data_IF_606635020563
#
_entry.id   IF_606635020563
#
_cell.length_a   1.000
_cell.length_b   1.000
_cell.length_c   1.000
_cell.angle_alpha   90.00
_cell.angle_beta   90.00
_cell.angle_gamma   90.00
#
_symmetry.space_group_name_H-M   'P 1'
#
loop_
_entity.id
_entity.type
_entity.pdbx_description
1 polymer ?
#
# COMPACT_ATOMS: atom_id res chain seq x y z
N UNK A 1 14.19 12.14 3.82
CA UNK A 1 14.99 10.67 4.69
C UNK A 1 15.48 9.28 3.35
N UNK A 2 14.64 9.15 2.70
CA UNK A 2 15.18 8.21 1.13
C UNK A 2 14.92 9.24 -0.06
N UNK A 3 16.21 9.67 -0.84
CA UNK A 3 15.48 10.00 -2.01
C UNK A 3 16.10 8.82 -3.58
N UNK A 4 15.50 9.14 -4.43
CA UNK A 4 15.65 8.64 -5.76
C UNK A 4 15.52 9.29 -6.72
N UNK A 5 16.73 9.38 -7.46
CA UNK A 5 17.06 10.48 -8.45
C UNK A 5 17.00 9.67 -10.01
N UNK A 6 16.32 9.73 -10.75
CA UNK A 6 16.17 9.18 -11.97
C UNK A 6 16.72 7.55 -12.23
N UNK A 7 16.10 7.41 -11.43
CA UNK A 7 16.78 5.80 -11.03
C UNK A 7 16.20 4.89 -12.42
N UNK A 8 17.68 4.50 -13.13
CA UNK A 8 17.39 2.94 -13.92
C UNK A 8 17.95 1.77 -13.93
N UNK A 9 17.53 0.83 -13.98
CA UNK A 9 17.88 -0.26 -13.83
C UNK A 9 17.62 -1.56 -14.88
N UNK A 10 18.78 -2.08 -15.78
CA UNK A 10 19.02 -2.62 -16.83
C UNK A 10 19.27 -4.52 -16.91
N UNK A 11 18.67 -5.31 -17.17
CA UNK A 11 19.60 -6.49 -16.95
C UNK A 11 19.79 -6.53 -18.48
N UNK A 12 20.96 -7.13 -18.80
CA UNK A 12 21.15 -7.81 -20.00
C UNK A 12 20.96 -9.27 -20.00
N UNK A 13 20.57 -9.98 -20.51
CA UNK A 13 19.86 -11.32 -20.60
C UNK A 13 20.07 -12.15 -22.44
N UNK A 14 21.50 -12.60 -22.28
CA UNK A 14 21.20 -12.98 -23.51
C UNK A 14 21.77 -11.82 -24.86
N UNK A 15 20.88 -12.19 -25.87
CA UNK A 15 20.78 -11.05 -26.71
C UNK A 15 19.56 -9.73 -26.48
N UNK A 16 18.62 -9.75 -24.97
CA UNK A 16 17.50 -9.12 -24.95
C UNK A 16 18.26 -7.93 -23.53
N UNK A 17 18.21 -7.06 -23.80
CA UNK A 17 18.21 -5.98 -22.25
C UNK A 17 16.81 -5.61 -22.07
N UNK A 18 16.61 -6.21 -20.58
CA UNK A 18 15.21 -6.03 -19.74
C UNK A 18 15.85 -4.88 -19.10
N UNK A 19 14.77 -3.80 -19.56
CA UNK A 19 14.56 -2.62 -18.51
C UNK A 19 13.83 -2.87 -16.99
N UNK A 20 14.28 -2.99 -16.15
CA UNK A 20 13.40 -3.07 -14.97
C UNK A 20 13.06 -1.94 -13.91
N UNK A 21 13.52 -1.22 -14.09
CA UNK A 21 13.14 0.11 -13.67
C UNK A 21 13.97 1.11 -14.54
N UNK A 22 12.71 2.25 -14.76
CA UNK A 22 12.45 3.25 -15.66
C UNK A 22 12.52 4.74 -15.09
N UNK A 23 13.21 5.40 -14.84
CA UNK A 23 13.81 6.98 -14.89
C UNK A 23 12.81 7.47 -13.68
N UNK A 24 12.67 6.42 -12.28
CA UNK A 24 12.22 6.64 -11.26
C UNK A 24 12.50 7.91 -10.39
N UNK A 25 11.74 8.28 -10.14
CA UNK A 25 12.35 9.72 -8.97
C UNK A 25 11.20 9.17 -7.81
N UNK A 26 11.99 9.10 -6.96
CA UNK A 26 11.05 9.34 -5.20
C UNK A 26 11.85 9.99 -4.39
N UNK A 27 10.55 10.25 -3.32
CA UNK A 27 10.83 11.17 -1.94
C UNK A 27 10.30 10.08 -1.18
N UNK A 28 11.16 9.77 0.28
CA UNK A 28 10.67 9.21 1.01
C UNK A 28 10.74 10.07 2.45
N UNK A 29 10.01 10.92 2.77
CA UNK A 29 10.33 11.65 4.59
C UNK A 29 10.82 10.52 5.45
N UNK A 30 10.62 11.27 6.65
CA UNK A 30 11.51 10.96 7.97
C UNK A 30 9.92 10.25 8.28
N UNK A 31 10.39 9.00 9.28
CA UNK A 31 8.87 8.53 9.67
C UNK A 31 7.51 8.02 8.96
N UNK A 32 7.73 8.36 7.72
CA UNK A 32 6.83 7.74 6.85
C UNK A 32 7.00 6.28 6.25
N UNK A 33 5.37 5.38 6.59
CA UNK A 33 5.35 4.18 6.00
C UNK A 33 5.11 3.88 4.64
N UNK A 34 5.52 4.31 3.62
CA UNK A 34 5.59 4.60 2.27
C UNK A 34 5.22 2.89 1.16
N UNK A 35 3.74 3.22 0.75
CA UNK A 35 3.59 1.69 0.11
C UNK A 35 3.92 1.65 -1.21
N UNK A 36 4.61 0.59 -1.75
CA UNK A 36 5.35 0.19 -3.58
C UNK A 36 4.31 -0.25 -3.91
N UNK A 37 3.20 0.03 -4.90
CA UNK A 37 2.19 -1.34 -5.24
C UNK A 37 2.07 -1.65 -6.70
N UNK A 38 1.94 -2.43 -7.41
CA UNK A 38 2.56 -3.12 -8.78
C UNK A 38 2.21 -4.47 -8.93
N UNK A 39 1.59 -4.91 -10.31
CA UNK A 39 1.50 -6.29 -10.87
C UNK A 39 3.05 -6.78 -10.44
N UNK A 40 2.79 -8.24 -10.25
CA UNK A 40 4.38 -8.74 -10.56
C UNK A 40 5.08 -8.43 -11.86
N UNK A 41 6.23 -8.31 -11.89
CA UNK A 41 7.23 -8.10 -12.57
C UNK A 41 7.38 -6.58 -13.02
N UNK A 42 6.53 -5.72 -12.43
CA UNK A 42 6.10 -4.00 -12.24
C UNK A 42 7.68 -3.35 -12.37
N UNK A 43 8.72 -3.93 -11.10
CA UNK A 43 10.04 -3.72 -11.72
C UNK A 43 10.13 -3.42 -9.14
N UNK A 44 9.11 -3.66 -8.44
CA UNK A 44 9.16 -2.82 -7.51
C UNK A 44 10.50 -3.41 -6.48
N UNK A 45 10.55 -4.82 -6.72
CA UNK A 45 11.83 -5.65 -5.79
C UNK A 45 13.08 -4.99 -5.92
N UNK A 46 13.02 -4.68 -7.48
CA UNK A 46 14.77 -4.31 -7.50
C UNK A 46 14.64 -2.76 -7.51
N UNK A 47 13.58 -2.12 -7.43
CA UNK A 47 13.34 -0.93 -6.55
C UNK A 47 14.11 -0.66 -5.71
N UNK A 48 13.30 -1.60 -4.81
CA UNK A 48 13.96 -1.73 -3.26
C UNK A 48 14.95 -2.02 -3.05
N UNK A 49 15.69 -3.14 -3.59
CA UNK A 49 17.32 -3.77 -4.11
C UNK A 49 18.27 -2.77 -4.45
N UNK A 50 17.69 -1.56 -5.13
CA UNK A 50 18.25 -0.56 -5.18
C UNK A 50 18.66 0.67 -4.23
N UNK A 51 17.47 0.81 -3.38
CA UNK A 51 17.36 1.74 -1.93
C UNK A 51 18.30 1.31 -1.38
N UNK A 52 18.62 0.07 -0.88
CA UNK A 52 20.22 -0.81 -0.31
C UNK A 52 21.47 -0.50 -0.54
N UNK A 53 21.56 -0.64 -2.20
CA UNK A 53 22.15 -1.04 -2.99
C UNK A 53 22.62 -2.19 -3.28
N UNK A 54 21.97 -3.37 -2.95
CA UNK A 54 22.12 -4.56 -3.16
C UNK A 54 21.53 -5.00 -4.67
N UNK A 55 21.41 -4.46 -4.88
CA UNK A 55 21.45 -3.95 -7.14
C UNK A 55 22.02 -2.31 -7.18
N UNK A 56 22.67 -2.65 -8.07
CA UNK A 56 23.15 -1.70 -8.27
C UNK A 56 22.50 -0.92 -9.42
N UNK A 57 22.00 0.51 -9.27
CA UNK A 57 21.32 1.16 -10.67
C UNK A 57 22.61 1.14 -11.34
N UNK A 58 22.06 0.77 -12.77
CA UNK A 58 22.31 1.43 -14.07
C UNK A 58 22.83 2.71 -14.21
N UNK A 59 22.00 3.91 -14.01
CA UNK A 59 21.85 5.13 -14.04
C UNK A 59 21.22 5.54 -12.73
N UNK A 60 21.17 6.62 -12.11
CA UNK A 60 20.52 7.72 -10.87
C UNK A 60 21.70 7.85 -9.69
N UNK A 61 20.79 8.11 -8.59
CA UNK A 61 21.78 8.40 -7.58
C UNK A 61 20.46 7.86 -6.31
N UNK A 62 20.82 7.16 -5.42
CA UNK A 62 20.30 6.87 -4.25
C UNK A 62 21.40 7.50 -3.28
N UNK A 63 19.73 8.75 -2.33
CA UNK A 63 20.63 9.20 -1.28
C UNK A 63 19.48 8.96 0.44
N UNK A 64 20.32 8.47 1.04
CA UNK A 64 19.56 8.06 2.41
C UNK A 64 20.25 8.89 3.20
N UNK A 65 19.51 10.14 4.49
CA UNK A 65 20.05 10.87 5.12
C UNK A 65 20.87 12.33 4.13
N UNK A 66 21.02 12.20 3.41
CA UNK A 66 21.45 12.81 2.39
C UNK A 66 23.19 12.88 2.20
N UNK A 67 22.91 11.42 2.49
CA UNK A 67 24.69 10.86 1.62
C UNK A 67 23.86 9.68 1.09
N UNK A 68 24.65 10.07 -0.94
CA UNK A 68 24.57 9.53 -2.17
C UNK A 68 25.32 8.03 -1.75
N UNK A 69 24.73 7.25 -1.69
CA UNK A 69 25.17 5.67 -1.52
C UNK A 69 26.49 5.05 -2.63
N UNK A 70 26.16 5.69 -3.79
CA UNK A 70 26.67 5.16 -5.40
C UNK A 70 28.21 5.69 -4.88
N UNK A 71 28.37 6.68 -4.21
CA UNK A 71 30.22 7.10 -3.82
C UNK A 71 30.54 6.90 -3.19
N UNK A 72 30.14 5.90 -1.83
CA UNK A 72 30.73 5.06 -0.81
C UNK A 72 31.74 3.91 -1.02
N UNK A 73 32.70 4.23 -0.42
CA UNK A 73 33.53 2.89 -0.66
C UNK A 73 33.15 1.83 -0.07
N UNK A 74 33.11 0.42 -0.31
CA UNK A 74 32.84 -0.95 0.34
C UNK A 74 32.62 -0.87 1.46
N UNK A 75 33.44 -0.52 2.22
CA UNK A 75 33.65 -0.11 4.09
C UNK A 75 32.34 0.89 4.25
N UNK A 76 32.60 1.80 3.87
CA UNK A 76 31.55 3.12 4.29
C UNK A 76 29.92 2.61 3.64
N UNK A 77 29.65 1.72 2.72
CA UNK A 77 28.42 1.40 2.58
C UNK A 77 28.25 0.34 3.82
N UNK A 78 28.94 -0.35 3.67
CA UNK A 78 28.53 -1.43 4.72
C UNK A 78 28.15 -1.20 6.16
N UNK A 79 28.63 0.06 6.38
CA UNK A 79 28.24 1.04 7.51
C UNK A 79 26.81 1.75 7.30
N UNK A 80 26.40 1.97 6.11
CA UNK A 80 25.18 2.93 6.04
C UNK A 80 24.16 1.47 6.08
N UNK A 81 24.47 0.32 5.22
CA UNK A 81 23.28 -0.31 5.22
C UNK A 81 23.30 -1.10 6.48
N UNK A 82 24.26 -0.34 7.75
CA UNK A 82 23.35 -1.07 9.24
C UNK A 82 22.03 -0.24 9.83
N UNK A 83 22.15 0.76 9.13
CA UNK A 83 21.04 1.70 9.00
C UNK A 83 19.63 1.31 8.56
N UNK A 84 19.78 0.37 7.38
CA UNK A 84 19.13 0.10 6.62
C UNK A 84 18.37 -1.50 7.53
N UNK A 85 17.79 -2.16 7.87
CA UNK A 85 17.21 -3.17 7.98
C UNK A 85 16.27 -3.43 6.63
N UNK A 86 15.97 -4.94 6.25
CA UNK A 86 15.56 -5.72 5.47
C UNK A 86 14.79 -6.85 5.49
N UNK A 87 13.77 -6.81 5.12
CA UNK A 87 12.50 -7.72 5.40
C UNK A 87 12.46 -8.75 4.20
N UNK A 88 12.62 -9.87 3.89
CA UNK A 88 12.47 -10.59 2.77
C UNK A 88 11.11 -11.08 2.27
N UNK A 89 10.39 -11.47 0.96
CA UNK A 89 9.60 -11.97 1.08
C UNK A 89 9.54 -13.70 2.04
N UNK A 90 10.43 -14.80 1.76
CA UNK A 90 10.79 -15.77 2.24
C UNK A 90 11.95 -15.80 3.31
N UNK A 91 11.29 -15.01 4.28
CA UNK A 91 11.80 -14.87 5.78
C UNK A 91 13.41 -15.20 5.66
N UNK A 92 14.18 -15.92 5.17
CA UNK A 92 15.36 -16.19 4.94
C UNK A 92 16.07 -16.63 6.66
N UNK A 93 15.40 -17.31 6.98
CA UNK A 93 15.87 -17.77 8.49
C UNK A 93 16.83 -18.87 7.97
N UNK A 94 17.63 -18.82 9.03
CA UNK A 94 19.04 -19.92 9.16
C UNK A 94 18.54 -21.47 9.72
N UNK A 95 17.87 -21.93 9.07
CA UNK A 95 16.94 -23.28 10.22
C UNK A 95 17.46 -23.90 10.50
N UNK A 96 19.04 -24.20 10.73
CA UNK A 96 20.78 -24.88 11.52
C UNK A 96 20.87 -24.05 12.61
N UNK A 97 19.85 -22.86 13.17
CA UNK A 97 19.80 -21.86 14.28
C UNK A 97 18.74 -21.52 14.88
N UNK A 98 18.92 -21.60 16.11
CA UNK A 98 17.62 -21.29 17.12
C UNK A 98 17.07 -19.51 16.89
N UNK A 99 16.30 -19.30 17.13
CA UNK A 99 15.49 -17.67 16.75
C UNK A 99 16.35 -16.84 17.65
N UNK A 100 16.83 -17.41 18.50
CA UNK A 100 17.82 -16.53 19.41
C UNK A 100 19.00 -15.96 18.72
N UNK A 101 19.61 -17.15 17.63
CA UNK A 101 20.73 -17.36 17.12
C UNK A 101 20.09 -16.53 15.72
N UNK A 102 19.44 -16.70 15.53
CA UNK A 102 18.89 -15.62 14.33
C UNK A 102 19.25 -14.12 14.40
N UNK A 103 18.57 -13.59 15.33
CA UNK A 103 18.81 -12.58 15.69
C UNK A 103 19.93 -11.94 16.22
N UNK A 104 20.67 -12.91 16.72
CA UNK A 104 22.15 -12.35 17.24
C UNK A 104 22.75 -12.64 16.24
N UNK A 105 22.61 -12.94 15.12
CA UNK A 105 23.62 -13.01 13.83
C UNK A 105 24.10 -11.36 13.39
N UNK A 106 22.68 -10.92 13.48
CA UNK A 106 23.09 -9.69 12.41
C UNK A 106 23.83 -8.65 13.69
N UNK A 107 23.90 -9.01 14.82
CA UNK A 107 24.64 -8.25 16.43
C UNK A 107 26.15 -8.79 16.22
N UNK A 108 26.24 -10.20 15.68
CA UNK A 108 28.04 -10.40 15.72
C UNK A 108 29.52 -9.58 15.34
N UNK A 109 28.75 -8.74 14.34
CA UNK A 109 29.86 -7.74 13.62
C UNK A 109 29.85 -6.46 14.88
N UNK A 110 29.29 -6.25 15.38
CA UNK A 110 28.88 -5.12 16.37
C UNK A 110 29.82 -5.14 17.94
N UNK A 111 30.22 -4.01 17.96
CA UNK A 111 30.83 -3.79 19.27
C UNK A 111 30.77 -4.07 20.56
N UNK A 112 29.39 -4.49 20.15
CA UNK A 112 28.74 -4.86 22.09
C UNK A 112 28.89 -6.04 22.18
N UNK A 113 29.45 -6.43 23.43
CA UNK A 113 29.72 -7.59 24.08
C UNK A 113 28.64 -8.76 24.25
N UNK A 114 29.11 -10.02 24.77
CA UNK A 114 28.11 -11.10 24.51
C UNK A 114 26.73 -10.42 25.27
N UNK A 115 27.43 -10.37 26.45
CA UNK A 115 26.24 -9.95 27.43
C UNK A 115 25.20 -8.99 26.25
N UNK A 116 25.66 -7.96 25.99
CA UNK A 116 24.51 -6.56 25.74
C UNK A 116 23.79 -7.46 24.49
N UNK A 117 24.46 -7.73 23.84
CA UNK A 117 23.76 -9.14 22.31
C UNK A 117 22.64 -9.60 23.00
N UNK A 118 22.85 -10.23 23.98
CA UNK A 118 21.49 -10.81 24.99
C UNK A 118 20.89 -10.41 25.19
N UNK A 119 21.08 -9.21 25.53
CA UNK A 119 20.01 -8.58 26.64
C UNK A 119 19.47 -7.84 25.44
N UNK A 120 20.31 -7.66 23.99
CA UNK A 120 19.46 -7.12 23.05
C UNK A 120 18.52 -7.69 22.34
N UNK A 121 18.57 -9.02 22.10
CA UNK A 121 17.91 -10.20 21.38
C UNK A 121 16.89 -10.22 22.03
N UNK A 122 17.13 -10.38 23.20
CA UNK A 122 16.03 -10.88 24.73
C UNK A 122 14.87 -9.44 24.35
N UNK A 123 15.35 -7.96 24.14
CA UNK A 123 14.22 -7.10 24.13
C UNK A 123 13.49 -7.02 22.79
N UNK A 124 14.62 -7.84 21.73
CA UNK A 124 13.54 -7.81 20.37
C UNK A 124 12.86 -9.00 20.62
N UNK A 125 12.98 -9.74 20.87
CA UNK A 125 12.20 -11.01 20.52
C UNK A 125 10.83 -10.50 21.76
N UNK A 126 10.50 -9.70 22.55
CA UNK A 126 9.87 -9.29 23.52
C UNK A 126 9.12 -8.62 22.85
N UNK A 127 9.57 -7.40 22.04
CA UNK A 127 8.92 -6.07 21.24
C UNK A 127 8.22 -7.38 20.04
N UNK A 128 8.28 -8.44 19.57
CA UNK A 128 7.81 -9.28 18.51
C UNK A 128 6.60 -9.98 19.35
N UNK A 129 6.71 -10.27 20.58
CA UNK A 129 6.23 -11.36 21.30
C UNK A 129 6.27 -12.85 21.41
N UNK A 130 7.70 -12.72 20.86
CA UNK A 130 8.74 -14.48 20.40
C UNK A 130 9.36 -14.79 21.97
N UNK A 131 9.58 -14.01 23.20
CA UNK A 131 10.52 -14.30 24.23
C UNK A 131 10.55 -15.87 24.40
N UNK A 132 9.12 -16.63 24.74
CA UNK A 132 9.36 -17.76 25.06
C UNK A 132 9.67 -18.89 24.11
N UNK A 133 9.88 -18.52 22.68
CA UNK A 133 10.60 -19.51 21.42
C UNK A 133 12.10 -18.91 21.28
N UNK A 134 12.79 -18.21 21.95
CA UNK A 134 14.28 -18.00 22.21
C UNK A 134 14.82 -19.21 21.33
N UNK A 135 14.57 -20.52 22.15
CA UNK A 135 15.59 -21.68 21.99
C UNK A 135 15.04 -22.53 20.97
N UNK A 136 13.61 -22.10 20.44
CA UNK A 136 13.08 -23.16 19.22
C UNK A 136 13.67 -22.70 17.94
N UNK A 137 13.54 -23.60 16.83
CA UNK A 137 14.14 -23.25 15.76
C UNK A 137 12.73 -22.97 14.45
N UNK A 138 13.54 -22.75 13.45
CA UNK A 138 12.11 -22.39 12.33
C UNK A 138 11.38 -23.48 12.08
N UNK A 139 11.65 -23.73 11.87
CA UNK A 139 10.68 -25.32 11.19
C UNK A 139 9.63 -25.75 12.48
N UNK A 140 10.01 -25.48 13.85
CA UNK A 140 8.86 -25.19 14.52
C UNK A 140 7.92 -24.28 14.73
N UNK A 141 7.73 -23.07 14.01
CA UNK A 141 7.15 -21.72 13.95
C UNK A 141 6.24 -21.69 12.48
N UNK A 142 5.08 -21.12 13.09
CA UNK A 142 4.30 -20.48 12.12
C UNK A 142 4.99 -19.59 11.33
N UNK A 143 4.21 -19.52 9.80
CA UNK A 143 4.87 -18.49 9.08
C UNK A 143 5.08 -16.67 9.41
N UNK A 144 3.82 -16.27 10.37
CA UNK A 144 3.76 -15.26 11.00
C UNK A 144 5.09 -15.19 12.37
N UNK A 145 5.23 -16.37 12.89
CA UNK A 145 6.08 -16.16 14.11
C UNK A 145 7.40 -16.22 13.03
N UNK A 146 7.72 -16.55 11.66
CA UNK A 146 8.84 -17.07 11.51
C UNK A 146 9.19 -15.14 10.75
N UNK A 147 7.86 -14.38 10.64
CA UNK A 147 8.07 -13.31 9.81
C UNK A 147 8.32 -12.34 10.89
N UNK A 148 7.98 -12.77 12.32
CA UNK A 148 8.27 -11.65 13.90
C UNK A 148 9.53 -11.82 13.77
N UNK A 149 9.97 -12.99 13.87
CA UNK A 149 11.20 -13.26 13.89
C UNK A 149 12.60 -12.79 12.80
N UNK A 150 11.59 -12.80 11.82
CA UNK A 150 12.66 -11.34 10.49
C UNK A 150 12.64 -10.23 10.37
N UNK A 151 11.91 -10.16 11.19
CA UNK A 151 11.09 -8.63 11.62
C UNK A 151 12.59 -8.10 12.84
N UNK A 152 12.23 -8.71 14.39
CA UNK A 152 13.49 -8.60 14.85
C UNK A 152 14.76 -8.77 14.49
N UNK A 153 15.22 -9.84 13.91
CA UNK A 153 16.58 -9.53 13.32
C UNK A 153 16.86 -8.42 12.34
N UNK A 154 15.67 -7.96 11.65
CA UNK A 154 15.78 -6.50 10.87
C UNK A 154 16.16 -5.34 11.60
N UNK A 155 16.04 -5.30 13.14
CA UNK A 155 15.44 -4.51 13.74
C UNK A 155 16.89 -4.43 14.43
N UNK A 156 17.95 -6.04 14.89
CA UNK A 156 18.93 -5.87 15.92
C UNK A 156 20.27 -4.52 15.95
N UNK A 157 20.13 -4.09 14.19
CA UNK A 157 20.95 -2.87 14.51
C UNK A 157 20.66 -1.68 14.28
N UNK A 158 19.52 -1.07 14.81
CA UNK A 158 18.87 -0.32 15.31
C UNK A 158 19.02 0.42 14.20
N UNK A 159 18.13 -0.24 12.96
CA UNK A 159 17.68 0.98 11.81
C UNK A 159 16.83 1.90 11.97
N UNK A 160 17.40 2.74 11.25
CA UNK A 160 16.41 4.08 10.92
C UNK A 160 15.40 3.95 9.78
N UNK A 161 15.78 2.60 8.62
CA UNK A 161 14.69 2.42 7.53
C UNK A 161 14.41 0.67 7.80
N UNK A 162 13.21 0.90 7.18
CA UNK A 162 13.10 -0.74 7.46
C UNK A 162 12.24 -1.01 5.85
N UNK A 163 13.30 -2.03 4.71
CA UNK A 163 12.59 -2.22 3.56
C UNK A 163 12.17 -3.77 3.60
N UNK A 164 10.59 -3.63 3.31
CA UNK A 164 10.29 -4.88 3.45
C UNK A 164 9.78 -5.24 1.85
N UNK A 165 9.67 -6.64 1.55
CA UNK A 165 10.14 -7.01 0.12
C UNK A 165 8.79 -7.96 0.54
N UNK A 166 7.64 -7.65 0.02
CA UNK A 166 6.43 -8.49 0.04
C UNK A 166 6.45 -9.28 1.43
N UNK A 167 6.64 -8.55 2.51
CA UNK A 167 6.81 -8.89 3.78
C UNK A 167 5.10 -10.20 4.42
N UNK A 168 4.16 -9.99 3.77
CA UNK A 168 2.53 -10.43 4.01
C UNK A 168 2.09 -11.77 2.93
N UNK A 169 3.04 -11.58 1.96
CA UNK A 169 2.39 -12.01 1.12
C UNK A 169 2.30 -14.10 1.00
N UNK A 170 2.69 -14.52 1.83
CA UNK A 170 3.36 -16.18 2.26
C UNK A 170 2.00 -15.91 3.23
N UNK A 171 1.42 -15.39 3.95
CA UNK A 171 0.75 -14.87 5.21
C UNK A 171 -0.87 -15.08 5.36
N UNK A 172 -1.84 -15.79 5.84
CA UNK A 172 -2.94 -15.71 5.95
C UNK A 172 -3.48 -14.32 6.61
N UNK A 173 -4.79 -14.07 5.85
CA UNK A 173 -5.20 -12.88 6.24
C UNK A 173 -4.97 -12.28 7.49
N UNK A 174 -5.37 -13.20 8.27
CA UNK A 174 -5.72 -12.49 10.03
C UNK A 174 -3.84 -12.60 10.17
N UNK A 175 -3.44 -12.98 9.93
CA UNK A 175 -1.79 -13.08 10.34
C UNK A 175 -1.00 -11.51 9.57
N UNK A 176 -1.83 -11.77 8.54
CA UNK A 176 -1.25 -9.98 7.65
C UNK A 176 -2.03 -9.37 8.63
N UNK A 177 -2.80 -9.17 8.95
CA UNK A 177 -3.28 -8.01 9.77
C UNK A 177 -2.76 -7.51 11.09
N UNK A 178 -2.51 -8.62 11.81
CA UNK A 178 -1.08 -8.94 13.19
C UNK A 178 0.39 -8.31 12.86
N UNK A 179 1.29 -8.55 11.58
CA UNK A 179 2.69 -8.46 11.36
C UNK A 179 2.16 -6.79 10.94
N UNK A 180 1.01 -6.24 9.96
CA UNK A 180 0.94 -5.15 9.82
C UNK A 180 0.71 -3.92 10.86
N UNK A 181 -0.03 -4.50 11.64
CA UNK A 181 -0.37 -3.56 13.10
C UNK A 181 1.20 -3.20 13.98
N UNK A 182 2.02 -4.83 13.86
CA UNK A 182 3.25 -4.84 14.66
C UNK A 182 3.80 -3.98 13.31
N UNK A 183 3.94 -3.63 12.52
CA UNK A 183 5.33 -2.72 11.66
C UNK A 183 4.81 -1.09 12.00
N UNK A 184 3.18 -0.73 12.14
CA UNK A 184 2.62 0.30 12.34
C UNK A 184 3.26 0.60 13.43
N UNK A 185 2.76 -0.13 15.30
CA UNK A 185 3.49 0.23 16.22
C UNK A 185 5.24 0.35 16.54
N UNK A 186 5.87 -0.37 15.21
CA UNK A 186 7.04 0.00 15.19
C UNK A 186 7.32 1.09 14.54
N UNK A 187 7.12 1.50 13.81
CA UNK A 187 6.89 2.88 12.89
C UNK A 187 6.30 4.20 14.06
N UNK A 188 5.51 4.23 14.94
CA UNK A 188 5.15 4.80 15.71
C UNK A 188 6.23 5.06 17.54
N UNK A 189 6.83 4.13 17.57
CA UNK A 189 7.53 4.09 18.99
C UNK A 189 8.78 4.31 18.63
N UNK A 190 9.33 3.76 17.45
CA UNK A 190 10.79 3.66 16.63
C UNK A 190 10.98 5.05 16.08
N UNK A 191 9.90 5.48 15.22
CA UNK A 191 10.37 6.60 14.37
C UNK A 191 10.82 5.86 13.46
N UNK A 192 10.47 4.73 13.20
CA UNK A 192 11.06 4.30 11.76
C UNK A 192 10.73 4.80 10.46
N UNK A 193 10.88 5.00 8.94
CA UNK A 193 11.07 4.82 7.99
C UNK A 193 10.75 3.72 7.83
N UNK A 194 9.65 2.89 7.36
CA UNK A 194 8.90 2.41 6.39
C UNK A 194 9.20 2.02 4.96
N UNK A 195 9.85 1.07 4.41
CA UNK A 195 9.19 0.68 2.72
C UNK A 195 8.59 -0.27 2.50
N UNK A 196 7.78 -0.22 2.06
CA UNK A 196 6.47 -1.65 1.81
C UNK A 196 6.65 -2.00 0.74
N UNK A 197 6.50 -3.18 -0.09
CA UNK A 197 6.11 -3.43 -1.64
C UNK A 197 5.32 -4.35 -1.09
N UNK A 198 4.46 -4.52 -2.17
CA UNK A 198 3.27 -5.63 -2.08
C UNK A 198 2.00 -5.33 -3.38
N UNK A 199 1.74 -5.88 -3.96
CA UNK A 199 0.71 -6.08 -4.71
C UNK A 199 -0.75 -5.94 -4.25
N UNK A 200 -0.78 -5.95 -2.91
CA UNK A 200 -2.27 -6.12 -2.52
C UNK A 200 -2.63 -4.28 -2.10
N UNK A 201 -3.24 -3.66 -2.40
CA UNK A 201 -3.91 -2.17 -2.00
C UNK A 201 -4.21 -1.92 -0.71
N UNK A 202 -4.79 -3.26 0.10
CA UNK A 202 -5.56 -3.28 1.05
C UNK A 202 -4.38 -3.17 2.21
N UNK A 203 -3.42 -3.81 2.07
CA UNK A 203 -2.18 -3.59 2.87
C UNK A 203 -1.66 -2.59 2.94
N UNK A 204 -1.35 -1.58 1.73
CA UNK A 204 -1.27 -0.15 1.66
C UNK A 204 -1.99 0.63 2.23
N UNK A 205 -4.11 0.14 2.32
CA UNK A 205 -4.88 1.15 2.82
C UNK A 205 -4.24 1.42 4.76
N UNK A 206 -4.02 -0.15 5.05
CA UNK A 206 -3.94 -0.13 6.56
C UNK A 206 -2.73 0.15 6.75
N UNK A 207 -1.93 0.48 6.75
CA UNK A 207 -0.73 1.41 7.40
C UNK A 207 -0.14 2.25 6.14
N UNK A 208 -0.26 2.32 4.83
CA UNK A 208 0.71 2.98 4.33
C UNK A 208 0.30 4.84 4.64
N UNK A 209 1.04 5.66 4.86
CA UNK A 209 0.67 7.22 4.52
C UNK A 209 1.01 7.86 3.02
N UNK A 210 2.00 6.88 2.61
CA UNK A 210 1.96 7.63 0.96
C UNK A 210 2.31 6.02 0.08
N UNK A 211 1.98 6.70 -1.48
CA UNK A 211 2.15 5.15 -2.11
C UNK A 211 2.47 5.86 -3.78
N UNK A 212 3.39 5.01 -3.74
CA UNK A 212 3.62 5.04 -5.60
C UNK A 212 3.10 3.59 -6.03
N UNK A 213 2.49 4.12 -7.33
CA UNK A 213 2.11 2.91 -8.21
C UNK A 213 2.73 2.44 -9.09
N UNK A 214 3.65 1.41 -9.26
CA UNK A 214 4.16 0.48 -10.39
C UNK A 214 3.73 0.06 -11.67
N UNK A 215 4.34 0.11 -12.98
CA UNK A 215 3.72 -0.87 -14.32
C UNK A 215 4.92 -0.14 -14.70
N UNK A 216 4.86 -1.41 -15.48
CA UNK A 216 6.17 -1.64 -16.63
C UNK A 216 7.71 -1.06 -16.07
N UNK A 217 8.00 -1.17 -14.77
CA UNK A 217 9.19 -0.44 -14.54
C UNK A 217 9.02 0.86 -13.92
N UNK A 218 8.02 1.79 -14.33
CA UNK A 218 8.09 3.30 -14.17
C UNK A 218 6.79 3.09 -12.78
N UNK A 219 7.04 4.62 -12.41
CA UNK A 219 5.92 5.44 -11.04
C UNK A 219 4.86 5.88 -11.96
N UNK A 220 4.03 5.53 -12.56
CA UNK A 220 3.04 5.64 -12.97
C UNK A 220 2.17 6.88 -12.08
N UNK A 221 2.04 6.85 -11.11
CA UNK A 221 0.96 7.42 -10.09
C UNK A 221 1.79 7.54 -8.23
N UNK A 222 1.58 8.72 -7.76
CA UNK A 222 2.27 8.88 -6.30
C UNK A 222 1.41 10.01 -5.69
N UNK A 223 1.46 9.81 -4.43
CA UNK A 223 0.51 10.75 -3.74
C UNK A 223 0.71 10.07 -2.46
N UNK A 224 -0.17 10.97 -1.82
CA UNK A 224 -0.80 10.28 0.28
C UNK A 224 -1.69 9.36 -0.43
N UNK A 225 -1.82 8.23 0.58
CA UNK A 225 -2.72 7.04 1.06
C UNK A 225 -4.25 7.82 0.39
N UNK A 226 -4.45 9.04 0.74
CA UNK A 226 -6.24 9.36 1.09
C UNK A 226 -6.25 9.83 -0.45
N UNK A 227 -5.03 10.75 -1.18
CA UNK A 227 -5.30 11.34 -2.54
C UNK A 227 -5.44 9.78 -3.71
N UNK A 228 -4.74 9.00 -3.29
CA UNK A 228 -4.49 7.93 -4.42
C UNK A 228 -5.78 7.05 -4.29
N UNK A 229 -6.70 6.77 -2.57
CA UNK A 229 -7.34 6.49 -2.24
C UNK A 229 -9.04 6.81 -2.81
N UNK A 230 -8.64 8.35 -2.78
CA UNK A 230 -10.13 8.99 -3.36
C UNK A 230 -10.40 9.49 -5.13
N UNK A 231 -9.55 9.93 -5.16
CA UNK A 231 -9.08 10.95 -6.55
C UNK A 231 -8.05 9.58 -7.76
N UNK A 232 -8.17 8.92 -8.19
CA UNK A 232 -6.52 7.90 -8.67
C UNK A 232 -7.16 8.26 -10.24
N UNK A 233 -5.88 8.93 -11.22
CA UNK A 233 -5.64 9.27 -12.14
C UNK A 233 -5.67 8.41 -13.16
N UNK A 234 -4.87 7.27 -12.64
CA UNK A 234 -3.94 6.12 -13.55
C UNK A 234 -5.28 5.33 -13.42
N UNK A 235 -5.56 4.12 -14.71
CA UNK A 235 -6.02 3.36 -15.07
C UNK A 235 -6.04 2.23 -14.19
N UNK A 236 -4.59 2.01 -14.19
CA UNK A 236 -4.33 0.81 -13.11
C UNK A 236 -4.10 1.19 -11.48
N UNK A 237 -4.33 2.33 -11.40
CA UNK A 237 -4.33 2.73 -9.81
C UNK A 237 -5.88 2.64 -9.65
N UNK A 238 -6.77 3.10 -10.32
CA UNK A 238 -8.39 2.64 -10.28
C UNK A 238 -8.68 1.52 -10.36
N UNK A 239 -7.77 0.40 -11.03
CA UNK A 239 -8.24 -1.25 -11.26
C UNK A 239 -7.79 -1.38 -9.29
N UNK A 240 -6.62 -1.27 -9.12
CA UNK A 240 -6.32 -1.98 -7.97
C UNK A 240 -7.60 -1.33 -6.74
N UNK A 241 -7.77 -0.02 -6.80
CA UNK A 241 -8.44 0.55 -5.82
C UNK A 241 -10.03 0.04 -6.03
N UNK A 242 -10.53 -0.33 -6.91
CA UNK A 242 -12.02 -1.15 -7.38
C UNK A 242 -12.14 -2.55 -6.84
N UNK A 243 -10.43 -3.04 -7.46
CA UNK A 243 -10.79 -4.90 -6.41
C UNK A 243 -10.23 -4.68 -4.73
N UNK A 244 -9.52 -3.33 -4.25
CA UNK A 244 -9.57 -3.23 -2.44
C UNK A 244 -10.55 -2.84 -2.02
N UNK A 245 -11.54 -2.31 -2.47
CA UNK A 245 -13.32 -1.85 -2.06
C UNK A 245 -14.02 -2.75 -2.27
N UNK A 246 -14.01 -3.77 -3.29
CA UNK A 246 -15.33 -5.12 -3.61
C UNK A 246 -15.79 -3.73 -4.47
N UNK A 247 -15.71 -2.89 -4.85
CA UNK A 247 -16.59 -1.69 -5.85
C UNK A 247 -17.31 -3.02 -6.87
N UNK A 248 -16.10 -4.09 -7.65
CA UNK A 248 -16.49 -4.44 -8.75
C UNK A 248 -17.60 -5.86 -8.52
N UNK A 249 -17.13 -6.08 -7.31
CA UNK A 249 -17.87 -7.30 -6.85
C UNK A 249 -19.80 -6.90 -6.31
N UNK A 250 -19.75 -6.19 -5.82
CA UNK A 250 -20.59 -5.12 -6.01
C UNK A 250 -21.78 -4.97 -7.05
N UNK A 251 -21.21 -4.76 -8.18
CA UNK A 251 -21.75 -4.23 -9.36
C UNK A 251 -21.45 -5.54 -10.16
N UNK A 252 -21.07 -6.65 -10.03
CA UNK A 252 -21.63 -7.63 -10.81
C UNK A 252 -22.60 -8.45 -10.39
N UNK A 253 -23.17 -8.25 -8.79
CA UNK A 253 -23.83 -8.87 -7.95
C UNK A 253 -25.08 -7.63 -8.77
N UNK A 254 -24.97 -6.75 -8.30
CA UNK A 254 -26.21 -5.62 -8.87
C UNK A 254 -26.73 -5.89 -9.85
N UNK A 255 -25.79 -5.87 -11.05
CA UNK A 255 -26.14 -6.18 -12.20
C UNK A 255 -26.89 -7.63 -12.91
N UNK A 256 -25.99 -8.28 -12.26
CA UNK A 256 -26.76 -9.85 -13.16
C UNK A 256 -27.62 -10.32 -12.27
N UNK A 257 -27.84 -9.86 -10.90
CA UNK A 257 -29.15 -10.63 -10.16
C UNK A 257 -30.70 -10.05 -10.47
N UNK A 258 -31.34 -11.09 -10.97
CA UNK A 258 -33.21 -10.48 -11.16
C UNK A 258 -33.60 -9.49 -10.36
N UNK A 259 -33.16 -9.84 -9.16
CA UNK A 259 -33.80 -8.73 -7.72
C UNK A 259 -33.78 -7.65 -8.10
N UNK A 260 -32.64 -6.98 -8.87
CA UNK A 260 -31.92 -5.15 -8.79
C UNK A 260 -32.32 -5.08 -10.25
N UNK A 261 -33.07 -6.23 -11.53
CA UNK A 261 -33.36 -5.57 -12.35
C UNK A 261 -34.08 -4.27 -12.67
N UNK A 262 -35.42 -4.95 -11.81
CA UNK A 262 -36.96 -3.96 -12.16
C UNK A 262 -36.11 -2.31 -11.26
N UNK A 263 -34.88 -2.42 -10.56
CA UNK A 263 -34.31 -1.48 -9.85
C UNK A 263 -33.78 -0.65 -10.83
N UNK A 264 -33.23 -1.33 -11.86
CA UNK A 264 -32.05 -0.50 -13.13
C UNK A 264 -33.51 0.37 -13.88
N UNK A 265 -34.37 -0.03 -14.39
CA UNK A 265 -35.14 0.10 -15.07
C UNK A 265 -35.69 1.62 -15.05
N UNK A 266 -35.47 2.46 -16.10
CA UNK A 266 -35.64 4.06 -16.42
C UNK A 266 -34.94 4.63 -14.80
N UNK A 267 -34.29 4.53 -14.32
CA UNK A 267 -33.41 4.74 -13.50
C UNK A 267 -31.60 5.10 -13.95
N UNK A 268 -30.70 6.09 -12.99
CA UNK A 268 -29.45 6.04 -13.41
C UNK A 268 -28.49 5.42 -12.34
N UNK A 269 -27.85 4.12 -12.68
CA UNK A 269 -26.89 3.84 -11.55
C UNK A 269 -25.57 4.35 -11.64
N UNK A 270 -25.71 5.07 -9.96
CA UNK A 270 -24.28 6.26 -10.13
C UNK A 270 -23.11 5.76 -8.75
N UNK A 271 -21.93 5.51 -8.93
CA UNK A 271 -21.02 5.63 -7.95
C UNK A 271 -20.90 6.76 -7.49
N UNK A 272 -20.95 6.89 -6.05
CA UNK A 272 -20.81 8.30 -5.33
C UNK A 272 -19.80 8.29 -4.70
N UNK A 273 -18.55 8.67 -4.54
CA UNK A 273 -17.12 8.76 -3.60
C UNK A 273 -17.21 10.24 -2.79
N UNK A 274 -16.94 9.82 -1.71
CA UNK A 274 -16.94 10.91 -0.12
C UNK A 274 -15.72 10.89 0.01
N UNK A 275 -15.20 12.00 0.76
CA UNK A 275 -14.17 12.47 1.42
C UNK A 275 -14.02 13.76 2.13
N UNK A 276 -13.73 12.83 3.68
CA UNK A 276 -13.64 13.85 4.59
C UNK A 276 -14.67 14.04 5.34
N UNK A 277 -14.86 15.35 5.45
CA UNK A 277 -16.28 16.01 6.06
C UNK A 277 -17.80 16.47 4.72
N UNK A 278 -17.71 15.57 3.40
CA UNK A 278 -18.41 15.09 3.33
C UNK A 278 -19.46 13.90 3.48
N UNK A 279 -18.57 13.13 4.28
CA UNK A 279 -19.32 12.42 5.19
C UNK A 279 -20.31 12.11 5.84
N UNK A 280 -20.16 13.34 6.42
CA UNK A 280 -21.14 13.51 7.69
C UNK A 280 -22.39 14.73 7.16
N UNK A 281 -22.32 14.78 5.72
CA UNK A 281 -23.35 15.70 5.20
C UNK A 281 -24.57 14.68 4.56
N UNK A 282 -25.90 14.88 4.59
CA UNK A 282 -26.86 14.67 4.37
C UNK A 282 -27.07 14.83 3.25
N UNK A 283 -26.51 14.52 2.27
CA UNK A 283 -26.85 14.39 0.65
C UNK A 283 -27.31 14.00 0.00
N UNK A 284 -27.39 12.79 0.24
CA UNK A 284 -28.64 11.77 -0.56
C UNK A 284 -30.34 12.30 -0.14
N UNK A 285 -30.23 12.81 1.33
CA UNK A 285 -31.37 13.41 1.67
C UNK A 285 -32.29 14.65 0.92
N UNK A 286 -30.74 15.50 1.13
CA UNK A 286 -31.08 16.81 0.13
C UNK A 286 -31.74 16.62 -1.08
N UNK A 287 -31.03 15.43 -1.94
CA UNK A 287 -31.80 15.02 -3.33
C UNK A 287 -32.98 15.32 -3.81
N UNK A 288 -33.64 14.42 -3.05
CA UNK A 288 -35.07 14.38 -2.83
C UNK A 288 -35.66 15.83 -2.73
N UNK A 289 -35.27 16.70 -1.34
CA UNK A 289 -36.24 17.47 -0.92
C UNK A 289 -35.85 19.05 -2.07
N UNK A 290 -34.62 19.14 -2.28
CA UNK A 290 -34.40 20.08 -3.58
C UNK A 290 -34.73 20.03 -5.06
N UNK A 291 -34.49 18.58 -5.46
CA UNK A 291 -34.51 18.19 -6.85
C UNK A 291 -35.31 16.95 -7.42
N UNK A 292 -36.43 16.31 -6.11
CA UNK A 292 -37.50 15.90 -6.90
C UNK A 292 -36.74 14.34 -7.07
N UNK A 293 -35.78 13.91 -6.70
CA UNK A 293 -35.15 13.21 -7.30
C UNK A 293 -34.66 12.00 -5.77
N UNK A 294 -35.27 10.47 -6.16
CA UNK A 294 -35.28 9.65 -4.72
C UNK A 294 -34.03 9.01 -5.42
N UNK A 295 -33.04 9.01 -4.48
CA UNK A 295 -32.07 7.79 -4.58
C UNK A 295 -32.48 6.37 -3.42
N UNK A 296 -32.08 5.52 -3.84
CA UNK A 296 -32.14 4.48 -3.75
C UNK A 296 -30.87 3.35 -3.39
N UNK A 297 -29.76 3.44 -2.34
CA UNK A 297 -28.88 2.85 -2.02
C UNK A 297 -28.77 1.63 -2.09
N UNK A 298 -28.03 0.82 -3.15
CA UNK A 298 -27.89 -1.01 -4.01
C UNK A 298 -26.73 -1.12 -2.99
N UNK A 299 -25.58 -0.22 -2.60
CA UNK A 299 -24.34 -0.95 -2.07
C UNK A 299 -23.70 0.75 -1.38
N UNK A 300 -23.30 -0.16 -0.13
CA UNK A 300 -22.41 1.28 0.86
C UNK A 300 -21.56 0.79 1.51
N UNK A 301 -19.85 1.70 1.87
CA UNK A 301 -18.88 1.48 2.18
C UNK A 301 -18.42 2.83 2.51
N UNK A 302 -18.81 3.09 4.01
CA UNK A 302 -17.43 4.36 4.63
C UNK A 302 -16.44 3.65 6.01
N UNK A 303 -15.43 4.09 5.51
CA UNK A 303 -13.89 3.94 6.21
C UNK A 303 -13.59 4.72 6.80
N UNK A 304 -12.12 4.45 7.47
CA UNK A 304 -11.17 5.28 7.96
C UNK A 304 -10.00 5.16 7.38
N UNK A 305 -9.57 5.90 6.44
CA UNK A 305 -8.19 5.79 6.15
C UNK A 305 -7.71 7.10 6.61
N UNK A 306 -6.55 6.54 7.55
CA UNK A 306 -5.51 7.48 8.14
C UNK A 306 -6.76 8.83 9.04
N UNK A 307 -7.72 8.20 9.84
CA UNK A 307 -8.18 9.41 10.23
C UNK A 307 -9.30 10.27 9.25
N UNK A 308 -8.92 10.00 7.97
CA UNK A 308 -9.84 10.95 6.67
C UNK A 308 -11.36 9.55 6.33
N UNK A 309 -12.62 9.99 6.71
CA UNK A 309 -13.67 9.26 6.40
C UNK A 309 -13.53 9.50 4.73
N UNK A 310 -13.71 7.95 4.24
CA UNK A 310 -13.99 7.78 2.92
C UNK A 310 -15.49 7.17 2.37
N UNK A 311 -16.26 7.44 1.83
CA UNK A 311 -17.41 7.08 1.57
C UNK A 311 -17.90 6.52 0.17
N UNK A 312 -18.11 5.46 0.01
CA UNK A 312 -18.31 4.86 -1.66
C UNK A 312 -20.19 4.05 -1.33
N UNK A 313 -20.69 4.96 -2.05
CA UNK A 313 -21.98 4.13 -2.72
C UNK A 313 -22.08 4.16 -3.80
N UNK A 314 -23.12 3.21 -4.30
CA UNK A 314 -23.41 2.75 -5.32
C UNK A 314 -25.27 2.75 -5.22
N UNK A 315 -25.90 3.97 -5.97
CA UNK A 315 -26.90 4.00 -5.74
C UNK A 315 -27.49 4.22 -7.08
N UNK A 316 -29.06 4.15 -7.27
CA UNK A 316 -29.75 4.46 -8.12
C UNK A 316 -30.73 6.08 -8.11
N UNK A 317 -30.77 6.08 -9.26
CA UNK A 317 -31.52 8.19 -8.94
C UNK A 317 -32.26 7.91 -9.99
N UNK A 318 -33.65 8.03 -9.65
CA UNK A 318 -35.11 8.20 -10.06
C UNK A 318 -35.57 9.41 -10.09
N UNK A 319 -35.97 9.83 -11.19
CA UNK A 319 -37.22 11.31 -11.30
C UNK A 319 -37.30 12.01 -12.78
N UNK A 320 -37.23 13.28 -13.00
CA UNK A 320 -37.02 13.70 -14.16
C UNK A 320 -35.73 13.60 -14.54
N UNK A 321 -35.45 13.63 -16.22
CA UNK A 321 -33.58 13.65 -16.41
C UNK A 321 -33.06 14.87 -16.11
N UNK A 322 -34.03 16.20 -15.97
CA UNK A 322 -33.24 17.13 -16.01
C UNK A 322 -33.14 17.11 -14.62
N UNK A 323 -33.97 16.91 -13.75
CA UNK A 323 -33.61 17.36 -12.36
C UNK A 323 -32.71 16.17 -11.68
N UNK A 324 -32.36 14.81 -12.46
CA UNK A 324 -31.19 14.18 -12.28
C UNK A 324 -29.86 14.71 -12.67
N UNK A 325 -30.17 15.36 -13.60
CA UNK A 325 -29.05 16.13 -14.06
C UNK A 325 -28.69 17.24 -13.33
N UNK A 326 -29.57 18.08 -12.59
CA UNK A 326 -29.14 18.92 -11.23
C UNK A 326 -28.79 18.57 -10.10
N UNK A 327 -29.15 17.26 -10.04
CA UNK A 327 -29.00 16.52 -8.53
C UNK A 327 -27.58 15.84 -8.74
N UNK A 328 -27.33 15.93 -9.45
CA UNK A 328 -25.57 15.49 -10.12
C UNK A 328 -24.73 16.52 -10.02
N UNK A 329 -25.17 17.83 -10.52
CA UNK A 329 -24.21 18.77 -10.60
C UNK A 329 -24.08 18.92 -9.12
N UNK A 330 -25.34 19.28 -8.41
CA UNK A 330 -24.95 19.35 -6.93
C UNK A 330 -24.07 18.48 -6.06
N UNK A 331 -24.18 16.90 -6.67
CA UNK A 331 -23.29 16.58 -5.51
C UNK A 331 -21.56 16.77 -6.20
N UNK A 332 -21.36 17.25 -7.18
CA UNK A 332 -20.49 17.40 -7.69
C UNK A 332 -20.03 18.90 -6.87
N UNK A 333 -20.83 19.30 -7.16
CA UNK A 333 -20.62 21.09 -6.91
C UNK A 333 -20.06 21.08 -5.09
N UNK A 334 -20.94 20.23 -4.40
CA UNK A 334 -20.58 19.63 -3.23
C UNK A 334 -19.13 19.18 -2.80
N UNK A 335 -18.51 18.52 -3.91
CA UNK A 335 -16.92 18.08 -3.66
C UNK A 335 -17.36 16.43 -3.30
N UNK A 336 -18.53 15.92 -3.88
CA UNK A 336 -18.67 14.08 -4.10
C UNK A 336 -18.54 14.09 -5.38
N UNK A 337 -17.61 13.19 -5.97
CA UNK A 337 -17.28 12.51 -7.16
C UNK A 337 -18.60 11.78 -7.60
N UNK A 338 -18.93 11.96 -8.74
CA UNK A 338 -19.98 11.18 -8.83
C UNK A 338 -20.20 10.42 -10.87
N UNK A 339 -19.90 9.35 -10.66
CA UNK A 339 -19.83 8.62 -11.51
C UNK A 339 -21.06 8.11 -12.03
N UNK A 340 -21.43 8.05 -13.57
CA UNK A 340 -23.04 7.08 -13.65
C UNK A 340 -22.48 5.97 -14.71
N UNK A 341 -22.84 5.28 -13.91
CA UNK A 341 -22.23 3.72 -14.83
C UNK A 341 -23.19 2.90 -14.93
N UNK A 342 -24.78 3.67 -15.42
CA UNK A 342 -25.68 3.20 -16.73
C UNK A 342 -26.45 3.86 -16.56
N UNK A 343 -27.05 4.21 -17.71
CA UNK A 343 -28.64 5.10 -17.84
C UNK A 343 -29.29 4.00 -18.38
N UNK A 344 -30.57 4.20 -17.58
CA UNK A 344 -31.72 3.65 -18.54
C UNK A 344 -31.84 2.35 -18.84
N UNK A 345 -31.24 1.42 -18.05
CA UNK A 345 -30.94 -0.25 -18.29
C UNK A 345 -30.44 -0.77 -19.41
N UNK A 346 -29.76 0.36 -20.19
CA UNK A 346 -29.12 -0.06 -21.67
C UNK A 346 -27.55 0.28 -21.53
N UNK A 347 -27.02 -1.70 -20.94
CA UNK A 347 -25.58 -1.53 -20.51
C UNK A 347 -24.69 -0.46 -22.17
N UNK A 348 -24.15 0.56 -21.92
CA UNK A 348 -23.04 1.51 -22.84
C UNK A 348 -21.57 1.62 -21.84
N UNK A 349 -21.05 0.79 -22.57
CA UNK A 349 -19.68 1.13 -22.21
C UNK A 349 -19.18 2.65 -21.04
N UNK A 350 -18.55 2.28 -20.55
CA UNK A 350 -18.42 3.50 -18.87
C UNK A 350 -17.83 5.00 -19.45
N UNK A 351 -18.48 5.79 -19.71
CA UNK A 351 -17.63 6.87 -19.83
C UNK A 351 -17.79 7.48 -18.26
N UNK A 352 -16.38 7.65 -17.92
CA UNK A 352 -16.46 8.74 -17.05
C UNK A 352 -16.28 9.86 -17.21
N UNK A 353 -17.42 10.55 -16.59
CA UNK A 353 -17.21 12.48 -17.14
C UNK A 353 -16.78 12.56 -15.74
N UNK A 354 -15.06 13.08 -16.28
CA UNK A 354 -14.32 13.84 -15.15
C UNK A 354 -15.08 15.49 -14.83
N UNK A 355 -15.28 15.81 -14.06
CA UNK A 355 -15.67 17.23 -13.84
C UNK A 355 -14.06 18.08 -13.81
N UNK A 356 -13.68 18.47 -14.89
CA UNK A 356 -12.83 19.26 -15.41
C UNK A 356 -12.84 20.45 -14.13
N UNK A 357 -11.56 20.50 -13.55
CA UNK A 357 -10.89 22.00 -13.07
C UNK A 357 -10.47 21.84 -11.76
#
# INVERSE_FOLDING_TARGET
MIELQAINVSFQQKEKTIQAVKQVDLSIAKGDVYGIVGYSGAGKSTLVRVMNLLQKPTSGKVIINGTELGKLSPKELRKERKSIGMIFQHFHLMESRTIFDNVDFSLKYTKKSKQERRQKVNELLTLVGLEEKATAYPKQLSGGQKQRVAIARALASDPQVLLCDEATSALDPKTTHQILALLKKLNQQLGLTIVLITHEMQVVKEICNKVAVMENGEVIEQGSSVQIFSAPKEVLTQEFIRTATHVDQALETICSHRAFADQLTNKWLVELSYVGTQTNEPLIAQLYSKYQVSANILYGNVELLQETPLGRLIVTLSGEIHQREKALAYLIESGVQATILQKNGASKEMKVIQGGR
#
